data_IF_824798476406
#
_entry.id   IF_824798476406
#
_cell.length_a   1.000
_cell.length_b   1.000
_cell.length_c   1.000
_cell.angle_alpha   90.00
_cell.angle_beta   90.00
_cell.angle_gamma   90.00
#
_symmetry.space_group_name_H-M   'P 1'
#
loop_
_entity.id
_entity.type
_entity.pdbx_description
1 polymer ?
#
# COMPACT_ATOMS: atom_id res chain seq x y z
N UNK A 1 -12.61 -6.24 9.45
CA UNK A 1 -12.42 -6.91 8.37
C UNK A 1 -13.56 -5.95 6.75
N UNK A 2 -13.12 -5.73 5.92
CA UNK A 2 -13.66 -5.04 5.07
C UNK A 2 -13.51 -5.78 3.52
N UNK A 3 -13.14 -6.61 3.46
CA UNK A 3 -12.88 -7.60 2.07
C UNK A 3 -14.06 -8.38 2.22
N UNK A 4 -14.49 -9.12 2.96
CA UNK A 4 -16.40 -9.57 3.22
C UNK A 4 -17.03 -8.89 2.99
N UNK A 5 -17.22 -7.42 3.08
CA UNK A 5 -17.90 -6.44 2.55
C UNK A 5 -18.07 -5.61 1.19
N UNK A 6 -17.33 -6.23 0.20
CA UNK A 6 -16.72 -6.52 -1.00
C UNK A 6 -18.39 -7.08 -1.67
N UNK A 7 -19.10 -6.55 -3.11
CA UNK A 7 -20.14 -7.06 -3.18
C UNK A 7 -19.24 -8.49 -4.37
N UNK A 8 -20.35 -8.97 -4.42
CA UNK A 8 -20.12 -10.64 -5.43
C UNK A 8 -19.46 -10.25 -6.62
N UNK A 9 -19.73 -9.00 -7.03
CA UNK A 9 -18.75 -8.91 -8.40
C UNK A 9 -17.99 -7.89 -8.87
N UNK A 10 -17.67 -7.73 -7.39
CA UNK A 10 -16.28 -6.70 -6.75
C UNK A 10 -14.94 -7.11 -7.26
N UNK A 11 -14.46 -6.43 -8.48
CA UNK A 11 -12.82 -6.83 -9.80
C UNK A 11 -11.69 -7.82 -8.26
N UNK A 12 -11.67 -6.99 -7.29
CA UNK A 12 -10.97 -7.00 -6.38
C UNK A 12 -11.02 -8.31 -5.84
N UNK A 13 -11.96 -8.97 -5.80
CA UNK A 13 -11.53 -10.77 -5.82
C UNK A 13 -11.33 -11.16 -6.76
N UNK A 14 -10.92 -10.96 -7.70
CA UNK A 14 -10.75 -11.91 -8.72
C UNK A 14 -9.30 -11.28 -8.26
N UNK A 15 -8.05 -9.98 -7.90
CA UNK A 15 -6.97 -10.16 -7.73
C UNK A 15 -5.93 -11.43 -7.17
N UNK A 16 -4.48 -11.91 -7.89
CA UNK A 16 -4.26 -13.72 -7.12
C UNK A 16 -3.79 -12.73 -6.02
N UNK A 17 -3.36 -11.69 -5.22
CA UNK A 17 -3.25 -11.38 -4.15
C UNK A 17 -3.99 -11.39 -2.95
N UNK A 18 -5.65 -10.97 -3.38
CA UNK A 18 -6.17 -11.75 -2.53
C UNK A 18 -6.79 -13.25 -2.84
N UNK A 19 -6.78 -14.12 -3.47
CA UNK A 19 -7.17 -15.18 -3.47
C UNK A 19 -6.21 -16.65 -2.48
N UNK A 20 -7.12 -17.82 -2.44
CA UNK A 20 -6.24 -18.83 -2.08
C UNK A 20 -5.92 -18.82 -0.62
N UNK A 21 -6.53 -18.19 0.25
CA UNK A 21 -5.98 -17.83 1.49
C UNK A 21 -4.88 -16.20 1.49
N UNK A 22 -4.57 -16.38 0.29
CA UNK A 22 -3.00 -15.04 0.28
C UNK A 22 -3.32 -13.65 1.05
N UNK A 23 -5.25 -13.75 1.46
CA UNK A 23 -5.23 -12.25 1.76
C UNK A 23 -4.73 -12.27 3.67
N UNK A 24 -5.23 -13.68 3.80
CA UNK A 24 -4.87 -14.16 5.48
C UNK A 24 -3.89 -14.03 5.92
N UNK A 25 -2.86 -14.29 4.48
CA UNK A 25 -1.20 -14.46 4.85
C UNK A 25 -0.61 -13.09 5.12
N UNK A 26 -1.50 -12.24 4.25
CA UNK A 26 -0.30 -11.18 3.90
C UNK A 26 -1.15 -9.88 5.05
N UNK A 27 -2.51 -10.33 5.82
CA UNK A 27 -2.68 -9.27 6.67
C UNK A 27 -1.59 -9.72 8.05
N UNK A 28 -0.82 -10.98 8.28
CA UNK A 28 -0.31 -10.99 9.20
C UNK A 28 1.19 -10.56 9.02
N UNK A 29 1.57 -10.47 7.48
CA UNK A 29 2.66 -10.07 7.33
C UNK A 29 2.56 -8.49 6.95
N UNK A 30 1.85 -7.44 6.82
CA UNK A 30 1.60 -6.54 6.91
C UNK A 30 1.37 -5.65 8.36
N UNK A 31 1.24 -6.43 8.72
CA UNK A 31 1.01 -6.10 10.83
C UNK A 31 2.58 -5.37 11.27
N UNK A 32 3.49 -5.43 10.62
CA UNK A 32 4.58 -4.91 10.88
C UNK A 32 4.36 -3.28 10.35
N UNK A 33 4.33 -3.33 9.22
CA UNK A 33 3.80 -2.38 8.62
C UNK A 33 2.94 -1.14 9.58
N UNK A 34 2.02 -1.39 9.95
CA UNK A 34 0.90 -0.77 11.00
C UNK A 34 1.81 -0.52 11.87
N UNK A 35 2.24 -1.04 12.61
CA UNK A 35 3.19 -1.02 14.04
C UNK A 35 4.06 -0.14 14.01
N UNK A 36 4.97 0.08 12.75
CA UNK A 36 5.87 0.85 11.77
C UNK A 36 5.05 2.15 11.76
N UNK A 37 3.75 2.25 11.54
CA UNK A 37 3.10 3.50 11.47
C UNK A 37 2.83 4.08 12.45
N UNK A 38 1.99 3.07 13.91
CA UNK A 38 2.10 3.44 14.83
C UNK A 38 3.09 4.62 15.81
N UNK A 39 3.72 3.50 15.67
CA UNK A 39 4.85 4.17 16.78
C UNK A 39 5.84 5.29 16.10
N UNK A 40 5.42 5.80 14.83
CA UNK A 40 5.46 7.35 14.42
C UNK A 40 4.48 7.76 14.18
N UNK A 41 3.34 8.12 14.71
CA UNK A 41 1.89 8.26 15.12
C UNK A 41 1.26 8.75 13.42
N UNK A 42 1.95 8.20 12.81
CA UNK A 42 1.10 8.17 11.43
C UNK A 42 0.15 7.36 10.79
N UNK A 43 -0.22 7.94 9.82
CA UNK A 43 -1.30 6.80 8.96
C UNK A 43 -0.66 5.89 8.21
N UNK A 44 -1.03 4.60 7.66
CA UNK A 44 -0.45 3.46 6.95
C UNK A 44 0.16 3.94 5.87
N UNK A 45 -1.16 4.64 5.43
CA UNK A 45 -1.34 5.35 4.33
C UNK A 45 0.25 6.48 4.15
N UNK A 46 0.53 7.30 5.07
CA UNK A 46 1.25 8.10 5.05
C UNK A 46 2.56 7.82 5.55
N UNK A 47 2.80 6.59 5.79
CA UNK A 47 3.83 5.72 6.08
C UNK A 47 4.35 5.04 4.77
N UNK A 48 3.50 4.63 3.46
CA UNK A 48 3.56 4.58 2.50
C UNK A 48 4.26 5.18 1.79
N UNK A 49 3.46 6.88 1.43
CA UNK A 49 3.99 7.97 0.73
C UNK A 49 5.07 8.49 1.35
N UNK A 50 5.48 8.41 2.25
CA UNK A 50 6.78 8.43 2.49
C UNK A 50 7.93 7.98 2.28
N UNK A 51 7.52 6.19 2.32
CA UNK A 51 8.57 5.45 1.79
C UNK A 51 8.89 5.58 0.23
N UNK A 52 7.56 5.99 -0.10
CA UNK A 52 8.13 6.09 -1.79
C UNK A 52 8.70 7.43 -1.79
N UNK A 53 8.10 8.30 -1.51
CA UNK A 53 9.20 9.71 -1.58
C UNK A 53 10.38 9.35 -1.17
N UNK A 54 10.94 8.59 0.38
CA UNK A 54 12.39 8.93 0.17
C UNK A 54 13.18 7.69 -1.14
N UNK A 55 12.99 7.29 -1.95
CA UNK A 55 13.39 6.59 -3.01
C UNK A 55 14.59 7.31 -3.90
N UNK A 56 13.89 8.44 -3.83
CA UNK A 56 14.91 9.60 -4.38
C UNK A 56 14.31 11.40 -4.48
N UNK A 57 15.33 11.94 -4.42
CA UNK A 57 15.39 13.45 -4.85
C UNK A 57 14.23 13.79 -5.70
N UNK A 58 13.82 13.07 -6.68
CA UNK A 58 12.75 13.38 -7.94
C UNK A 58 11.93 12.59 -7.95
N UNK A 59 11.50 11.59 -6.70
CA UNK A 59 10.44 10.78 -6.33
C UNK A 59 9.42 11.09 -5.86
N UNK A 60 7.82 11.56 -6.69
CA UNK A 60 6.86 11.97 -6.18
C UNK A 60 5.95 11.26 -5.87
N UNK A 61 5.10 10.34 -4.53
CA UNK A 61 4.17 10.02 -5.01
C UNK A 61 3.06 10.59 -5.08
N UNK A 62 2.12 10.27 -6.30
CA UNK A 62 0.77 10.66 -6.87
C UNK A 62 -0.21 10.30 -6.14
N UNK A 63 -0.52 10.41 -4.71
CA UNK A 63 -1.95 9.84 -4.31
C UNK A 63 -3.26 9.90 -5.02
N UNK A 64 -3.87 9.03 -5.36
CA UNK A 64 -5.63 9.26 -6.47
C UNK A 64 -6.30 9.49 -4.72
N UNK A 65 -7.12 10.27 -5.00
CA UNK A 65 -8.31 10.43 -4.08
C UNK A 65 -9.27 11.58 -4.58
N UNK A 66 -10.84 11.05 -3.68
CA UNK A 66 -12.07 11.26 -4.58
C UNK A 66 -12.47 12.88 -2.94
N UNK A 67 -11.58 13.05 -2.28
CA UNK A 67 -11.93 14.26 -1.59
C UNK A 67 -10.97 15.22 -0.75
N UNK A 68 -11.19 16.40 -0.70
CA UNK A 68 -10.10 17.31 -0.13
C UNK A 68 -9.28 16.48 1.20
N UNK A 69 -10.13 16.11 1.96
CA UNK A 69 -9.66 16.16 3.26
C UNK A 69 -8.69 14.81 3.35
N UNK A 70 -9.08 13.91 2.52
CA UNK A 70 -7.52 13.06 2.40
C UNK A 70 -6.83 13.47 1.36
N UNK A 71 -6.69 14.16 0.42
CA UNK A 71 -5.57 15.02 -0.30
C UNK A 71 -4.50 15.83 1.30
N UNK A 72 -5.31 16.63 1.76
CA UNK A 72 -4.92 17.22 3.27
C UNK A 72 -3.99 16.44 4.37
N UNK A 73 -4.63 15.24 4.39
CA UNK A 73 -4.58 14.14 5.12
C UNK A 73 -3.07 13.28 4.51
N UNK A 74 -2.76 12.72 3.07
CA UNK A 74 -1.68 12.53 2.70
C UNK A 74 -0.59 13.32 2.44
N UNK A 75 -0.96 14.70 2.31
CA UNK A 75 0.07 15.68 2.53
C UNK A 75 1.03 15.57 3.38
N UNK A 76 0.17 15.33 4.53
CA UNK A 76 1.58 15.44 5.68
C UNK A 76 2.43 14.33 5.92
N UNK A 77 2.42 13.08 4.52
CA UNK A 77 3.61 12.35 5.09
C UNK A 77 4.91 12.50 4.66
N UNK A 78 4.68 14.17 3.73
CA UNK A 78 6.02 14.50 3.41
C UNK A 78 6.79 15.14 4.72
N UNK A 79 5.99 15.33 6.56
CA UNK A 79 6.85 15.32 7.11
C UNK A 79 7.39 14.68 8.14
N UNK A 80 7.14 12.87 7.72
CA UNK A 80 7.34 11.82 8.33
C UNK A 80 8.92 11.49 7.26
N UNK A 81 10.13 12.05 8.45
CA UNK A 81 11.38 11.03 8.07
C UNK A 81 11.79 9.90 8.18
N UNK A 82 12.17 9.35 7.66
CA UNK A 82 12.40 7.73 7.90
C UNK A 82 14.13 8.05 7.54
N UNK A 83 14.55 6.72 8.56
CA UNK A 83 15.92 6.28 8.64
C UNK A 83 16.41 5.10 8.37
N UNK A 84 17.64 5.31 7.37
CA UNK A 84 17.89 4.17 6.51
C UNK A 84 17.41 2.46 6.72
N UNK A 85 17.23 2.26 8.63
CA UNK A 85 16.57 1.39 8.82
C UNK A 85 15.51 1.14 8.41
N UNK A 86 14.82 1.86 8.80
CA UNK A 86 13.19 1.96 8.97
C UNK A 86 12.52 2.26 7.07
N UNK A 87 13.59 2.42 6.08
CA UNK A 87 13.18 2.20 4.97
C UNK A 87 13.57 1.19 4.30
N UNK A 88 14.38 0.08 5.06
CA UNK A 88 14.46 -1.14 4.97
C UNK A 88 13.73 -1.77 5.25
N UNK A 89 13.75 -1.89 6.62
CA UNK A 89 11.99 -2.66 7.84
C UNK A 89 10.81 -2.43 6.75
N UNK A 90 10.51 -1.18 6.34
CA UNK A 90 9.06 -1.03 5.65
C UNK A 90 9.16 -1.79 4.52
N UNK A 91 10.38 -1.99 3.69
CA UNK A 91 10.87 -2.35 2.41
C UNK A 91 10.76 -4.07 2.51
N UNK A 92 11.16 -4.74 3.88
CA UNK A 92 11.31 -6.18 3.76
C UNK A 92 9.88 -6.49 3.77
N UNK A 93 8.92 -5.66 4.91
CA UNK A 93 7.60 -5.90 5.13
C UNK A 93 6.82 -5.80 4.41
N UNK A 94 6.84 -5.26 2.81
CA UNK A 94 6.32 -5.54 1.70
C UNK A 94 6.80 -6.35 0.90
N UNK A 95 7.80 -6.88 1.09
CA UNK A 95 8.71 -8.33 -0.05
C UNK A 95 7.53 -9.63 0.46
N UNK A 96 7.33 -9.05 1.54
CA UNK A 96 6.56 -10.60 2.06
C UNK A 96 5.24 -10.98 1.84
N UNK A 97 4.46 -10.16 0.70
CA UNK A 97 3.36 -10.40 0.60
C UNK A 97 3.09 -11.06 -1.20
N UNK A 98 2.37 -12.06 -1.03
CA UNK A 98 2.77 -12.69 -2.15
C UNK A 98 1.55 -12.59 -3.03
N UNK A 99 1.28 -13.15 -3.92
CA UNK A 99 0.63 -13.31 -5.26
C UNK A 99 0.68 -11.74 -5.85
N UNK A 100 0.65 -11.96 -7.69
CA UNK A 100 0.92 -10.91 -8.61
C UNK A 100 -0.37 -10.02 -8.25
N UNK A 101 0.41 -8.91 -8.92
CA UNK A 101 -0.70 -7.30 -8.59
C UNK A 101 -2.02 -7.26 -9.54
N UNK A 102 -2.19 -7.90 -10.52
CA UNK A 102 -2.94 -7.80 -11.13
C UNK A 102 -2.45 -9.47 -11.98
N UNK A 103 -4.03 -9.71 -12.76
CA UNK A 103 -3.96 -11.37 -12.88
C UNK A 103 -3.28 -11.33 -14.44
N UNK A 104 -2.28 -12.38 -15.05
CA UNK A 104 -1.67 -12.21 -16.06
C UNK A 104 -2.03 -12.25 -17.10
N UNK A 105 -3.37 -11.32 -17.59
CA UNK A 105 -3.54 -10.84 -19.03
C UNK A 105 -3.87 -9.55 -18.97
N UNK A 106 -2.75 -9.19 -19.69
CA UNK A 106 -3.09 -7.20 -19.81
C UNK A 106 -3.93 -6.91 -20.91
N UNK A 107 -5.06 -6.23 -19.99
CA UNK A 107 -5.69 -5.36 -21.04
C UNK A 107 -5.59 -3.89 -20.28
N UNK A 108 -4.98 -3.34 -19.72
CA UNK A 108 -4.11 -1.99 -19.64
C UNK A 108 -3.53 -1.15 -20.88
N UNK A 109 -3.02 -1.85 -21.87
CA UNK A 109 -2.24 -1.29 -22.54
C UNK A 109 -2.67 -1.57 -24.29
N UNK A 110 -3.94 -2.40 -24.39
CA UNK A 110 -4.94 -2.86 -25.68
C UNK A 110 -5.84 -1.66 -25.96
N UNK A 111 -5.80 -0.71 -25.31
CA UNK A 111 -6.80 0.26 -25.32
C UNK A 111 -5.83 2.34 -26.05
N UNK A 112 -4.42 1.90 -26.30
CA UNK A 112 -3.75 3.16 -26.85
C UNK A 112 -3.57 2.48 -27.85
#
# INVERSE_FOLDING_TARGET
DTFDKLAADDWRRTLPRFADGKLEESKAKVARFFDIAASKGCTPAQLALAWVHSQGPDVFPIPGTKTSSRIAENARAVQIHLSNEEIQEIADAAQSIDGARYPHEGQFNDRM
#
